data_IF_945994000552
#
_entry.id   IF_945994000552
#
_cell.length_a   1.000
_cell.length_b   1.000
_cell.length_c   1.000
_cell.angle_alpha   90.00
_cell.angle_beta   90.00
_cell.angle_gamma   90.00
#
_symmetry.space_group_name_H-M   'P 1'
#
loop_
_entity.id
_entity.type
_entity.pdbx_description
1 polymer ?
#
# COMPACT_ATOMS: atom_id res chain seq x y z
N UNK A 1 71.49 0.19 -14.72
CA UNK A 1 70.28 1.26 -15.28
C UNK A 1 69.16 0.91 -14.31
N UNK A 2 68.39 2.00 -13.63
CA UNK A 2 67.85 2.53 -12.55
C UNK A 2 66.26 2.32 -13.67
N UNK A 3 65.67 1.35 -13.38
CA UNK A 3 64.10 1.02 -14.23
C UNK A 3 63.27 2.23 -13.30
N UNK A 4 62.27 3.22 -13.98
CA UNK A 4 61.49 4.05 -13.99
C UNK A 4 60.11 2.98 -13.68
N UNK A 5 60.13 2.90 -12.90
CA UNK A 5 57.98 2.35 -12.01
C UNK A 5 57.12 3.63 -13.04
N UNK A 6 56.29 3.29 -13.50
CA UNK A 6 55.01 4.34 -14.21
C UNK A 6 53.77 3.99 -13.20
N UNK A 7 53.67 4.29 -12.70
CA UNK A 7 52.12 4.48 -11.85
C UNK A 7 51.21 5.58 -12.48
N UNK A 8 50.22 4.99 -12.99
CA UNK A 8 49.41 5.45 -13.27
C UNK A 8 48.67 6.24 -12.39
N UNK A 9 48.41 7.33 -12.24
CA UNK A 9 47.08 7.89 -11.37
C UNK A 9 45.84 7.92 -11.74
N UNK A 10 45.27 7.21 -11.49
CA UNK A 10 43.84 7.22 -12.18
C UNK A 10 42.64 8.36 -11.20
N UNK A 11 42.39 9.26 -11.24
CA UNK A 11 41.96 10.54 -11.29
C UNK A 11 40.48 10.01 -11.68
N UNK A 12 39.36 9.73 -10.15
CA UNK A 12 38.54 9.57 -10.18
C UNK A 12 37.11 10.98 -10.12
N UNK A 13 36.32 11.39 -11.31
CA UNK A 13 35.41 12.15 -11.36
C UNK A 13 34.60 12.16 -10.73
N UNK A 14 34.45 12.27 -9.39
CA UNK A 14 33.18 12.32 -8.07
C UNK A 14 32.13 13.12 -8.71
N UNK A 15 31.82 13.73 -9.13
CA UNK A 15 30.77 14.54 -10.20
C UNK A 15 30.39 13.84 -11.28
N UNK A 16 30.96 13.25 -12.13
CA UNK A 16 30.70 12.31 -13.59
C UNK A 16 30.11 10.93 -12.70
N UNK A 17 30.47 10.20 -11.61
CA UNK A 17 30.23 9.68 -10.88
C UNK A 17 28.56 9.56 -9.77
N UNK A 18 28.68 10.70 -9.77
CA UNK A 18 26.98 10.92 -9.15
C UNK A 18 26.18 11.36 -10.66
N UNK A 19 26.38 11.68 -11.29
CA UNK A 19 25.73 11.76 -12.05
C UNK A 19 25.62 10.40 -13.23
N UNK A 20 25.73 9.78 -13.06
CA UNK A 20 25.93 8.28 -13.67
C UNK A 20 24.96 7.24 -12.64
N UNK A 21 25.26 7.48 -11.19
CA UNK A 21 24.84 6.78 -10.38
C UNK A 21 23.26 7.45 -9.87
N UNK A 22 23.86 8.47 -9.42
CA UNK A 22 22.20 8.97 -8.97
C UNK A 22 20.79 8.90 -9.60
N UNK A 23 20.28 8.37 -11.17
CA UNK A 23 19.15 8.00 -11.62
C UNK A 23 19.11 6.79 -11.37
N UNK A 24 20.01 5.63 -11.01
CA UNK A 24 19.70 4.42 -10.61
C UNK A 24 19.22 3.97 -8.87
N UNK A 25 20.03 5.03 -8.43
CA UNK A 25 19.70 5.12 -6.80
C UNK A 25 17.95 5.87 -6.80
N UNK A 26 17.91 6.30 -7.38
CA UNK A 26 16.19 7.47 -7.59
C UNK A 26 14.97 6.23 -8.37
N UNK A 27 15.51 5.72 -9.12
CA UNK A 27 14.78 4.42 -9.30
C UNK A 27 14.83 3.10 -8.68
N UNK A 28 16.27 2.81 -7.75
CA UNK A 28 15.61 1.82 -7.04
C UNK A 28 15.06 2.30 -5.46
N UNK A 29 15.17 3.94 -5.51
CA UNK A 29 14.27 4.13 -3.96
C UNK A 29 12.96 4.13 -4.58
N UNK A 30 12.63 4.53 -5.79
CA UNK A 30 10.93 4.45 -6.36
C UNK A 30 10.62 3.19 -5.97
N UNK A 31 10.87 2.09 -6.10
CA UNK A 31 10.42 0.76 -6.36
C UNK A 31 10.16 0.10 -4.72
N UNK A 32 11.38 1.07 -3.80
CA UNK A 32 11.23 0.46 -2.18
C UNK A 32 10.10 0.73 -1.42
N UNK A 33 9.87 2.36 -2.19
CA UNK A 33 8.39 3.48 -1.66
C UNK A 33 7.57 2.86 -2.61
N UNK A 34 7.48 2.19 -3.44
CA UNK A 34 6.34 1.85 -4.11
C UNK A 34 5.75 0.57 -3.34
N UNK A 35 6.56 -0.42 -3.06
CA UNK A 35 6.64 -2.06 -2.56
C UNK A 35 6.10 -1.20 -0.74
N UNK A 36 6.39 0.12 -0.33
CA UNK A 36 6.04 -0.05 1.24
C UNK A 36 4.79 0.61 0.93
N UNK A 37 4.55 1.19 -0.10
CA UNK A 37 3.27 2.00 0.24
C UNK A 37 1.85 0.65 -0.07
N UNK A 38 2.58 -0.16 -0.78
CA UNK A 38 1.60 -1.51 -0.93
C UNK A 38 1.46 -1.85 0.49
N UNK A 39 2.37 -1.85 1.12
CA UNK A 39 2.38 -2.55 2.80
C UNK A 39 1.39 -1.34 3.70
N UNK A 40 1.24 0.11 3.28
CA UNK A 40 0.17 0.83 4.09
C UNK A 40 -0.81 -0.20 5.32
N UNK A 41 -0.59 0.40 6.62
CA UNK A 41 -1.72 -0.51 6.94
C UNK A 41 -2.80 0.08 6.64
N UNK A 42 -3.97 -1.04 6.75
CA UNK A 42 -5.27 -0.10 6.58
C UNK A 42 -5.96 1.05 7.70
N UNK A 43 -6.10 1.64 6.97
CA UNK A 43 -6.09 3.33 8.17
C UNK A 43 -7.41 2.42 8.85
N UNK A 44 -7.10 3.91 10.17
CA UNK A 44 -8.74 2.67 11.24
C UNK A 44 -9.72 3.84 10.75
N UNK A 45 -9.78 4.60 10.06
CA UNK A 45 -11.00 5.17 9.51
C UNK A 45 -10.65 5.02 7.79
N UNK A 46 -11.54 4.39 7.03
CA UNK A 46 -11.13 4.40 5.66
C UNK A 46 -12.34 5.32 4.82
N UNK A 47 -11.54 6.39 3.67
CA UNK A 47 -12.49 7.11 3.03
C UNK A 47 -13.32 6.54 1.80
N UNK A 48 -14.31 6.67 0.86
CA UNK A 48 -14.90 6.05 0.10
C UNK A 48 -13.42 5.48 -0.99
N UNK A 49 -12.41 6.03 -1.39
CA UNK A 49 -11.22 6.02 -1.90
C UNK A 49 -10.71 4.82 -1.70
N UNK A 50 -10.31 5.07 -0.69
CA UNK A 50 -9.63 3.72 -0.18
C UNK A 50 -10.55 2.18 0.32
N UNK A 51 -11.77 2.50 0.77
CA UNK A 51 -12.95 1.40 0.82
C UNK A 51 -12.86 0.87 -0.69
N UNK A 52 -13.11 1.64 -1.86
CA UNK A 52 -13.21 1.25 -3.68
C UNK A 52 -11.53 0.49 -3.65
N UNK A 53 -10.42 0.66 -3.22
CA UNK A 53 -9.17 0.38 -3.06
C UNK A 53 -9.34 -1.02 -2.62
N UNK A 54 -9.58 -0.98 -1.27
CA UNK A 54 -9.25 -2.33 -0.27
C UNK A 54 -10.59 -3.45 -0.92
N UNK A 55 -11.73 -2.98 -1.57
CA UNK A 55 -12.83 -4.14 -1.82
C UNK A 55 -12.41 -4.29 -3.39
N UNK A 56 -11.47 -3.77 -3.82
CA UNK A 56 -11.73 -3.39 -5.02
C UNK A 56 -13.23 -3.51 -6.02
N UNK A 57 -13.84 -2.04 -5.57
CA UNK A 57 -14.88 -2.14 -6.32
C UNK A 57 -14.78 -0.85 -6.97
N UNK A 58 -15.96 -0.78 -7.92
CA UNK A 58 -16.31 0.71 -8.64
C UNK A 58 -16.95 1.52 -7.29
N UNK A 59 -17.21 2.31 -7.60
CA UNK A 59 -17.75 4.03 -6.73
C UNK A 59 -19.66 3.80 -6.94
N UNK A 60 -20.13 2.87 -8.21
CA UNK A 60 -21.43 2.60 -7.82
C UNK A 60 -21.50 1.56 -6.57
N UNK A 61 -21.27 0.97 -7.11
CA UNK A 61 -21.11 -0.30 -5.99
C UNK A 61 -20.60 0.27 -4.15
N UNK A 62 -19.60 0.93 -4.50
CA UNK A 62 -19.72 1.99 -2.82
C UNK A 62 -20.36 2.37 -2.36
N UNK A 63 -21.21 3.40 -3.77
CA UNK A 63 -22.50 4.10 -2.94
C UNK A 63 -23.25 3.38 -2.81
N UNK A 64 -23.62 2.23 -3.23
CA UNK A 64 -24.73 1.97 -2.60
C UNK A 64 -24.46 0.73 -1.38
N UNK A 65 -23.38 0.34 -0.99
CA UNK A 65 -22.75 -0.06 0.30
C UNK A 65 -22.92 1.09 1.21
N UNK A 66 -22.55 2.17 0.86
CA UNK A 66 -23.03 3.12 2.03
C UNK A 66 -24.38 3.95 2.16
N UNK A 67 -24.92 3.20 1.23
CA UNK A 67 -26.67 3.82 1.34
C UNK A 67 -27.25 2.58 2.36
N UNK A 68 -26.57 1.77 2.42
CA UNK A 68 -27.57 0.20 3.17
C UNK A 68 -26.99 0.95 4.74
N UNK A 69 -28.40 0.62 5.44
CA UNK A 69 -28.55 0.80 6.45
C UNK A 69 -27.91 0.09 7.43
N UNK A 70 -27.23 -0.70 7.41
CA UNK A 70 -26.77 -1.63 8.20
C UNK A 70 -24.95 -1.72 8.20
N UNK A 71 -24.87 -1.06 7.05
CA UNK A 71 -23.52 -0.59 6.71
C UNK A 71 -22.83 0.57 7.36
N UNK A 72 -21.29 0.27 8.27
CA UNK A 72 -21.05 0.94 9.31
C UNK A 72 -20.36 2.16 8.13
N UNK A 73 -21.03 3.24 8.35
CA UNK A 73 -20.42 4.72 8.37
C UNK A 73 -20.79 5.68 9.46
N UNK A 74 -19.67 6.38 9.28
CA UNK A 74 -19.57 7.46 10.37
C UNK A 74 -19.87 8.58 9.54
N UNK A 75 -20.97 9.43 9.88
CA UNK A 75 -21.58 10.57 8.65
C UNK A 75 -21.57 11.89 9.54
N UNK A 76 -21.37 12.04 11.07
CA UNK A 76 -21.41 13.14 11.82
C UNK A 76 -19.84 13.32 11.69
N UNK A 77 -19.10 12.99 11.02
CA UNK A 77 -17.60 13.89 10.69
C UNK A 77 -16.90 13.95 9.67
N UNK A 78 -18.14 13.25 8.42
CA UNK A 78 -17.77 12.76 6.84
C UNK A 78 -18.73 11.55 6.47
N UNK A 79 -17.62 11.20 5.44
CA UNK A 79 -17.93 9.87 4.88
C UNK A 79 -17.13 9.25 5.04
N UNK A 80 -16.79 8.31 6.21
CA UNK A 80 -15.99 7.68 6.68
C UNK A 80 -16.26 6.31 7.20
N UNK A 81 -15.23 5.06 7.13
CA UNK A 81 -15.77 4.17 7.43
C UNK A 81 -14.54 3.51 8.33
N UNK A 82 -15.00 3.06 9.77
CA UNK A 82 -14.21 2.60 10.85
C UNK A 82 -14.03 1.48 10.58
N UNK A 83 -12.41 0.88 10.64
CA UNK A 83 -12.25 -0.26 9.91
C UNK A 83 -12.52 -1.27 10.69
N UNK A 84 -12.75 -1.42 12.35
CA UNK A 84 -13.13 -2.64 12.72
C UNK A 84 -14.65 -3.27 12.82
N UNK A 85 -15.21 -1.74 12.37
CA UNK A 85 -16.73 -2.28 12.14
C UNK A 85 -16.85 -3.32 10.66
N UNK A 86 -15.67 -2.61 10.01
CA UNK A 86 -15.76 -2.87 8.66
C UNK A 86 -16.01 -4.43 8.25
N UNK A 87 -14.95 -4.90 9.04
CA UNK A 87 -14.58 -6.36 9.41
C UNK A 87 -15.35 -6.77 9.95
N UNK A 88 -16.07 -6.67 10.82
CA UNK A 88 -17.33 -7.02 11.75
C UNK A 88 -18.52 -7.44 10.67
N UNK A 89 -18.79 -6.32 10.17
CA UNK A 89 -19.91 -5.95 8.96
C UNK A 89 -19.19 -7.12 7.77
N UNK A 90 -18.24 -7.28 7.05
CA UNK A 90 -17.78 -8.24 6.71
C UNK A 90 -18.33 -9.77 6.97
N UNK A 91 -17.73 -10.35 8.18
CA UNK A 91 -17.95 -11.75 9.18
C UNK A 91 -18.90 -11.84 8.81
N UNK A 92 -20.04 -10.42 9.22
CA UNK A 92 -21.40 -11.06 9.41
C UNK A 92 -22.31 -11.29 7.82
N UNK A 93 -21.80 -10.74 7.15
CA UNK A 93 -22.92 -11.04 5.76
C UNK A 93 -21.87 -11.99 4.40
N UNK A 94 -21.16 -12.70 5.07
CA UNK A 94 -20.53 -14.03 4.48
C UNK A 94 -20.85 -15.13 4.77
N UNK A 95 -22.57 -15.62 4.87
CA UNK A 95 -23.25 -16.62 4.70
C UNK A 95 -22.66 -17.49 4.26
N UNK A 96 -22.10 -17.72 3.17
CA UNK A 96 -21.53 -18.78 2.43
C UNK A 96 -20.36 -19.41 3.66
N UNK A 97 -19.62 -18.62 3.74
CA UNK A 97 -18.46 -19.13 4.34
C UNK A 97 -18.88 -19.75 5.85
N UNK A 98 -20.16 -19.94 6.81
CA UNK A 98 -20.77 -20.15 7.52
C UNK A 98 -21.31 -21.56 7.72
N UNK A 99 -21.37 -21.54 6.26
CA UNK A 99 -22.46 -22.69 5.71
C UNK A 99 -21.75 -23.93 5.26
N UNK A 100 -20.56 -23.32 4.50
CA UNK A 100 -19.60 -23.82 3.65
C UNK A 100 -18.70 -24.23 4.39
N UNK A 101 -17.39 -23.51 4.79
CA UNK A 101 -16.25 -24.13 5.22
C UNK A 101 -16.02 -23.70 6.68
N UNK A 102 -15.29 -24.44 7.30
CA UNK A 102 -14.41 -24.35 8.64
C UNK A 102 -13.17 -23.27 9.05
N UNK A 103 -13.21 -22.77 8.14
CA UNK A 103 -12.09 -21.86 8.15
C UNK A 103 -11.97 -20.69 9.16
N UNK A 104 -13.33 -19.97 9.42
CA UNK A 104 -12.95 -19.13 10.25
C UNK A 104 -13.26 -19.97 11.77
N UNK A 105 -12.29 -20.53 12.34
CA UNK A 105 -12.21 -20.70 14.03
C UNK A 105 -11.22 -19.86 14.38
N UNK A 106 -11.82 -19.30 15.50
CA UNK A 106 -11.18 -18.28 16.06
C UNK A 106 -10.10 -18.35 16.93
N UNK A 107 -8.66 -17.79 16.35
CA UNK A 107 -7.65 -17.87 17.54
C UNK A 107 -8.05 -17.08 19.09
#
# INVERSE_FOLDING_TARGET
>A
MKGVQYMLTMEFDYEKLADVLAPKLIDGLQEIVDRQLENQEIPYMLTIDQLMKFLHIKRWKASELLGRSDFPVLREAGVLIPREELFEWIDRNLDWVKENTSYIKAV
#
